data_IF_126702859990
#
_entry.id   IF_126702859990
#
_cell.length_a   1.000
_cell.length_b   1.000
_cell.length_c   1.000
_cell.angle_alpha   90.00
_cell.angle_beta   90.00
_cell.angle_gamma   90.00
#
_symmetry.space_group_name_H-M   'P 1'
#
loop_
_entity.id
_entity.type
_entity.pdbx_description
1 polymer ?
#
# COMPACT_ATOMS: atom_id res chain seq x y z
N UNK A 1 20.32 1.14 -11.39
CA UNK A 1 18.53 0.43 -11.79
C UNK A 1 17.89 1.77 -11.75
N UNK A 2 17.49 2.45 -12.28
CA UNK A 2 16.21 3.33 -12.55
C UNK A 2 15.15 3.24 -12.72
N UNK A 3 14.45 3.65 -12.08
CA UNK A 3 12.69 4.00 -12.27
C UNK A 3 11.59 3.53 -12.11
N UNK A 4 11.30 3.80 -11.00
CA UNK A 4 9.38 3.32 -10.42
C UNK A 4 9.37 4.26 -9.37
N UNK A 5 10.08 5.65 -8.79
CA UNK A 5 9.79 6.28 -8.06
C UNK A 5 8.31 7.29 -8.90
N UNK A 6 7.31 7.09 -8.71
CA UNK A 6 6.39 7.53 -8.91
C UNK A 6 6.36 9.10 -8.08
N UNK A 7 6.12 10.50 -8.09
CA UNK A 7 6.56 11.43 -7.61
C UNK A 7 5.93 11.77 -6.00
N UNK A 8 6.71 11.23 -4.90
CA UNK A 8 7.09 11.36 -3.89
C UNK A 8 8.07 12.70 -3.51
N UNK A 9 7.69 13.68 -2.79
CA UNK A 9 8.25 14.73 -2.38
C UNK A 9 9.37 14.46 -1.34
N UNK A 10 10.98 13.88 -2.43
CA UNK A 10 12.27 14.35 -1.24
C UNK A 10 12.60 12.89 -0.31
N UNK A 11 13.23 12.11 -0.80
CA UNK A 11 13.63 10.88 0.17
C UNK A 11 14.73 11.53 0.87
N UNK A 12 14.61 13.01 0.65
CA UNK A 12 15.71 13.39 1.61
C UNK A 12 16.18 15.00 2.10
N UNK A 13 14.44 15.56 2.13
CA UNK A 13 14.51 17.05 2.51
C UNK A 13 12.96 17.71 2.94
N UNK A 14 12.20 17.40 2.95
CA UNK A 14 10.79 17.70 3.41
C UNK A 14 9.35 17.19 3.78
N UNK A 15 9.30 16.58 5.01
CA UNK A 15 8.56 15.80 5.63
C UNK A 15 7.33 16.51 5.87
N UNK A 16 6.21 16.32 5.79
CA UNK A 16 5.18 17.08 6.06
C UNK A 16 5.05 17.32 7.88
N UNK A 17 5.69 18.54 8.44
CA UNK A 17 5.78 19.29 9.39
C UNK A 17 4.28 18.72 10.66
N UNK A 18 2.81 18.28 9.73
CA UNK A 18 1.92 18.41 10.20
C UNK A 18 1.05 16.84 10.18
N UNK A 19 0.35 16.56 10.91
CA UNK A 19 -0.06 15.26 11.42
C UNK A 19 -0.70 14.65 10.20
N UNK A 20 -1.31 13.68 9.60
CA UNK A 20 -1.80 12.92 8.63
C UNK A 20 -3.10 13.27 9.09
N UNK A 21 -4.04 13.93 8.21
CA UNK A 21 -5.36 13.93 8.23
C UNK A 21 -6.42 12.49 8.47
N UNK A 22 -7.05 12.80 8.64
CA UNK A 22 -8.14 11.29 8.82
C UNK A 22 -8.61 10.75 7.62
N UNK A 23 -8.63 11.66 6.34
CA UNK A 23 -8.82 11.41 5.10
C UNK A 23 -8.29 10.96 4.56
N UNK A 24 -6.86 11.11 4.28
CA UNK A 24 -5.52 10.53 3.88
C UNK A 24 -5.69 8.85 4.55
N UNK A 25 -5.71 8.89 6.19
CA UNK A 25 -5.94 7.54 6.57
C UNK A 25 -7.02 6.94 6.31
N UNK A 26 -8.04 7.13 5.96
CA UNK A 26 -9.23 6.53 5.81
C UNK A 26 -8.66 5.69 4.57
N UNK A 27 -8.56 6.82 3.57
CA UNK A 27 -8.21 6.49 2.34
C UNK A 27 -6.83 5.61 1.58
N UNK A 28 -5.79 5.16 2.50
CA UNK A 28 -4.90 4.30 2.62
C UNK A 28 -5.32 3.09 3.02
N UNK A 29 -6.15 3.34 3.96
CA UNK A 29 -6.59 1.50 4.70
C UNK A 29 -7.94 1.02 3.38
N UNK A 30 -8.69 2.08 2.94
CA UNK A 30 -9.47 1.83 1.79
C UNK A 30 -9.20 1.12 0.51
N UNK A 31 -8.32 1.59 0.17
CA UNK A 31 -7.46 2.06 -0.64
C UNK A 31 -6.32 0.36 -1.11
N UNK A 32 -5.37 0.35 -0.17
CA UNK A 32 -4.52 -0.97 0.03
C UNK A 32 -5.05 -2.09 0.54
N UNK A 33 -6.52 -2.08 1.23
CA UNK A 33 -6.66 -3.16 2.25
C UNK A 33 -7.93 -3.98 1.90
N UNK A 34 -8.81 -2.80 1.92
CA UNK A 34 -10.38 -2.85 1.56
C UNK A 34 -10.34 -3.42 0.36
N UNK A 35 -9.94 -2.58 -0.52
CA UNK A 35 -9.83 -2.65 -1.92
C UNK A 35 -9.32 -3.76 -2.99
N UNK A 36 -8.03 -3.75 -2.29
CA UNK A 36 -7.29 -5.30 -2.23
C UNK A 36 -7.90 -6.43 -2.40
N UNK A 37 -8.69 -6.43 -0.83
CA UNK A 37 -9.71 -7.85 -0.45
C UNK A 37 -10.38 -7.93 -1.35
N UNK A 38 -11.43 -7.05 -1.52
CA UNK A 38 -12.44 -7.22 -2.20
C UNK A 38 -12.13 -7.18 -3.81
N UNK A 39 -11.16 -6.85 -4.39
CA UNK A 39 -10.88 -7.28 -5.85
C UNK A 39 -10.01 -8.91 -5.31
N UNK A 40 -9.60 -9.32 -5.06
CA UNK A 40 -9.22 -10.86 -4.53
C UNK A 40 -10.87 -11.91 -4.62
N UNK A 41 -11.62 -11.30 -3.27
CA UNK A 41 -12.83 -12.41 -3.03
C UNK A 41 -13.91 -12.17 -4.49
N UNK A 42 -13.62 -11.89 -5.26
CA UNK A 42 -14.72 -11.00 -6.70
C UNK A 42 -13.88 -11.80 -7.66
N UNK A 43 -12.56 -12.23 -7.58
CA UNK A 43 -11.87 -13.56 -8.81
C UNK A 43 -11.70 -14.35 -8.47
N UNK A 44 -11.85 -14.60 -7.09
CA UNK A 44 -10.77 -15.64 -6.08
C UNK A 44 -12.17 -16.91 -6.91
N UNK A 45 -13.30 -17.18 -6.60
CA UNK A 45 -13.73 -18.08 -7.03
C UNK A 45 -13.74 -18.56 -8.25
N UNK A 46 -13.68 -17.42 -9.76
CA UNK A 46 -13.57 -18.02 -10.99
C UNK A 46 -12.09 -18.71 -10.97
N UNK A 47 -10.90 -18.28 -10.13
CA UNK A 47 -9.72 -18.94 -9.93
C UNK A 47 -9.91 -20.13 -9.69
N UNK A 48 -10.81 -20.79 -8.46
CA UNK A 48 -10.98 -21.70 -7.46
C UNK A 48 -11.39 -22.65 -9.12
N UNK A 49 -12.34 -22.45 -9.51
CA UNK A 49 -13.08 -23.24 -10.77
C UNK A 49 -12.40 -23.73 -11.44
N UNK A 50 -11.26 -22.69 -12.50
CA UNK A 50 -10.65 -23.47 -13.16
C UNK A 50 -9.52 -23.87 -12.51
N UNK A 51 -9.39 -24.00 -11.33
CA UNK A 51 -8.05 -24.42 -10.70
C UNK A 51 -6.72 -23.93 -11.38
N UNK A 52 -6.88 -22.64 -11.82
CA UNK A 52 -5.69 -21.93 -12.15
C UNK A 52 -5.68 -20.79 -12.24
N UNK A 53 -4.64 -20.01 -11.26
CA UNK A 53 -4.66 -18.43 -11.11
C UNK A 53 -3.95 -17.86 -10.28
N UNK A 54 -3.03 -16.87 -10.34
CA UNK A 54 -2.25 -15.93 -9.42
C UNK A 54 -2.89 -14.93 -9.21
N UNK A 55 -2.63 -14.37 -7.98
CA UNK A 55 -3.00 -12.91 -7.33
C UNK A 55 -1.34 -12.35 -7.08
N UNK A 56 -1.29 -11.46 -7.42
CA UNK A 56 0.36 -10.55 -6.74
C UNK A 56 -0.01 -9.27 -6.36
N UNK A 57 0.07 -9.30 -4.86
CA UNK A 57 0.06 -7.75 -4.55
C UNK A 57 1.15 -6.92 -4.63
N UNK A 58 1.01 -5.75 -4.56
CA UNK A 58 2.45 -4.80 -4.32
C UNK A 58 2.70 -4.51 -2.87
N UNK A 59 3.71 -5.15 -2.56
CA UNK A 59 4.65 -4.68 -0.85
C UNK A 59 5.10 -4.01 -1.04
N UNK A 60 5.78 -3.27 -0.07
CA UNK A 60 6.38 -1.63 -0.14
C UNK A 60 7.68 -2.31 0.84
N UNK A 61 9.19 -1.92 0.65
CA UNK A 61 10.50 -2.26 1.45
C UNK A 61 10.38 -0.92 2.28
N UNK A 62 9.81 0.06 2.25
CA UNK A 62 9.46 1.49 3.31
C UNK A 62 8.62 0.68 4.21
N UNK A 63 7.45 -0.64 4.53
CA UNK A 63 6.68 -1.12 5.27
C UNK A 63 7.73 -2.27 5.99
N UNK A 64 8.94 -2.40 5.16
CA UNK A 64 10.08 -3.79 6.29
C UNK A 64 11.06 -2.51 6.63
N UNK A 65 11.64 -2.01 5.94
CA UNK A 65 13.10 -1.04 6.66
C UNK A 65 13.16 -0.26 7.20
N UNK A 66 11.68 0.70 6.97
CA UNK A 66 11.52 2.17 7.85
C UNK A 66 10.05 2.15 8.20
N UNK A 67 9.42 0.89 9.01
CA UNK A 67 7.87 1.29 9.43
C UNK A 67 8.00 2.08 10.29
N UNK A 68 9.05 3.13 11.12
CA UNK A 68 8.92 3.63 12.49
C UNK A 68 9.15 5.26 11.98
N UNK A 69 9.51 5.82 10.62
CA UNK A 69 9.02 6.43 10.29
C UNK A 69 8.26 7.70 10.29
N UNK A 70 8.22 8.79 10.85
CA UNK A 70 6.79 10.10 11.38
C UNK A 70 6.00 9.68 9.83
N UNK A 71 4.76 9.87 10.34
CA UNK A 71 3.60 9.96 8.78
C UNK A 71 4.04 8.64 8.20
N UNK A 72 4.71 7.87 8.08
CA UNK A 72 5.01 6.33 7.56
C UNK A 72 4.12 5.51 8.04
N UNK A 73 3.83 5.16 9.48
CA UNK A 73 3.33 4.16 10.21
C UNK A 73 2.15 3.40 9.32
N UNK A 74 1.22 4.40 9.06
CA UNK A 74 -0.26 3.99 8.58
C UNK A 74 -0.12 3.34 7.25
N UNK A 75 1.01 4.08 6.39
CA UNK A 75 0.93 3.36 5.49
C UNK A 75 1.71 2.22 5.30
N UNK A 76 3.03 1.99 5.88
CA UNK A 76 3.50 0.88 6.36
C UNK A 76 2.64 -0.35 6.62
N UNK A 77 1.54 0.04 7.69
CA UNK A 77 0.68 -0.99 8.58
C UNK A 77 -0.31 -1.74 7.23
N UNK A 78 -0.27 -0.74 5.90
CA UNK A 78 -1.72 -1.19 5.14
C UNK A 78 -0.82 -2.06 3.78
N UNK A 79 0.82 -1.82 3.81
CA UNK A 79 1.09 -2.99 2.81
C UNK A 79 1.63 -4.25 3.61
N UNK A 80 1.33 -5.20 2.41
CA UNK A 80 1.51 -6.96 2.72
C UNK A 80 3.46 -6.92 3.11
#
# INVERSE_FOLDING_TARGET
MAGIAGSWPDIAGSWPEEPIDDELLTSLIKVNVEGTTKVTQAVLPGMVMRKKGAIVNIGSGAAIVIPSDPFYAVYAATKP
#
